data_IF_830476040999
#
_entry.id   IF_830476040999
#
_cell.length_a   1.000
_cell.length_b   1.000
_cell.length_c   1.000
_cell.angle_alpha   90.00
_cell.angle_beta   90.00
_cell.angle_gamma   90.00
#
_symmetry.space_group_name_H-M   'P 1'
#
loop_
_entity.id
_entity.type
_entity.pdbx_description
1 polymer ?
#
# COMPACT_ATOMS: atom_id res chain seq x y z
N UNK A 1 -9.07 -3.54 -28.15
CA UNK A 1 -8.40 -3.45 -26.79
C UNK A 1 -8.82 -4.44 -25.57
N UNK A 2 -8.26 -5.78 -25.84
CA UNK A 2 -8.46 -6.78 -24.74
C UNK A 2 -8.13 -6.23 -23.59
N UNK A 3 -9.23 -6.14 -22.74
CA UNK A 3 -9.39 -5.78 -21.50
C UNK A 3 -8.75 -7.02 -20.39
N UNK A 4 -7.95 -7.31 -19.78
CA UNK A 4 -7.69 -8.44 -18.89
C UNK A 4 -7.23 -7.65 -17.32
N UNK A 5 -8.47 -7.87 -16.27
CA UNK A 5 -8.68 -7.82 -15.04
C UNK A 5 -8.12 -9.54 -14.21
N UNK A 6 -6.87 -9.70 -13.58
CA UNK A 6 -7.01 -10.44 -12.93
C UNK A 6 -6.30 -10.34 -11.68
N UNK A 7 -6.91 -10.59 -10.74
CA UNK A 7 -6.92 -11.20 -9.06
C UNK A 7 -6.95 -12.32 -8.66
N UNK A 8 -5.81 -13.09 -8.57
CA UNK A 8 -5.39 -14.08 -8.57
C UNK A 8 -5.07 -14.89 -6.91
N UNK A 9 -6.16 -15.36 -5.97
CA UNK A 9 -6.43 -15.55 -5.12
C UNK A 9 -5.83 -17.26 -4.75
N UNK A 10 -4.76 -17.46 -3.66
CA UNK A 10 -4.11 -18.89 -2.99
C UNK A 10 -4.25 -19.96 -4.55
N UNK A 11 -4.30 -21.46 -4.50
CA UNK A 11 -4.06 -22.07 -5.13
C UNK A 11 -3.82 -21.53 -6.95
N UNK A 12 -4.74 -20.77 -7.25
CA UNK A 12 -4.97 -20.31 -8.42
C UNK A 12 -3.38 -19.58 -9.01
N UNK A 13 -3.20 -18.62 -7.48
CA UNK A 13 -1.98 -17.69 -7.90
C UNK A 13 -0.59 -18.76 -7.83
N UNK A 14 -0.74 -19.80 -7.01
CA UNK A 14 0.63 -20.38 -6.59
C UNK A 14 0.52 -21.41 -8.09
N UNK A 15 -0.55 -21.95 -9.16
CA UNK A 15 -0.13 -22.53 -10.42
C UNK A 15 0.36 -21.83 -11.36
N UNK A 16 -0.34 -20.19 -11.40
CA UNK A 16 0.15 -19.36 -12.26
C UNK A 16 1.89 -19.03 -12.01
N UNK A 17 1.81 -18.72 -10.70
CA UNK A 17 3.14 -18.93 -10.58
C UNK A 17 4.66 -19.48 -11.07
N UNK A 18 3.91 -21.07 -11.01
CA UNK A 18 4.55 -22.03 -11.48
C UNK A 18 4.79 -22.15 -13.17
N UNK A 19 4.03 -21.55 -13.88
CA UNK A 19 3.64 -21.56 -15.21
C UNK A 19 4.55 -20.44 -16.01
N UNK A 20 4.89 -19.71 -14.67
CA UNK A 20 5.96 -18.50 -15.21
C UNK A 20 7.33 -18.42 -14.83
N UNK A 21 7.79 -19.93 -14.54
CA UNK A 21 9.14 -20.34 -14.72
C UNK A 21 9.74 -19.70 -13.38
N UNK A 22 8.53 -19.49 -12.57
CA UNK A 22 9.72 -18.86 -10.99
C UNK A 22 9.15 -20.21 -10.12
N UNK A 23 10.52 -21.35 -10.00
CA UNK A 23 10.15 -22.35 -9.16
C UNK A 23 9.99 -21.98 -7.38
N UNK A 24 9.05 -22.54 -7.22
CA UNK A 24 8.65 -22.52 -5.95
C UNK A 24 10.22 -22.56 -4.54
N UNK A 25 10.35 -22.21 -3.99
CA UNK A 25 11.29 -22.31 -2.39
C UNK A 25 10.76 -23.24 -1.67
N UNK A 26 11.35 -24.65 -1.16
CA UNK A 26 10.41 -24.66 -0.25
C UNK A 26 10.28 -24.07 1.18
N UNK A 27 9.10 -24.15 1.56
CA UNK A 27 9.31 -23.23 3.23
C UNK A 27 9.89 -24.30 3.95
N UNK A 28 11.32 -23.69 4.50
CA UNK A 28 11.77 -24.24 5.80
C UNK A 28 10.89 -24.10 6.50
N UNK A 29 11.00 -25.36 7.50
CA UNK A 29 10.41 -25.42 8.38
C UNK A 29 10.70 -25.03 10.03
N UNK A 30 11.40 -24.43 10.04
CA UNK A 30 12.26 -23.80 11.08
C UNK A 30 11.73 -22.23 11.18
N UNK A 31 11.02 -22.60 11.82
CA UNK A 31 10.05 -21.36 12.81
C UNK A 31 11.42 -20.70 13.98
N UNK A 32 11.61 -19.62 13.33
CA UNK A 32 12.73 -18.51 13.91
C UNK A 32 12.14 -18.81 15.18
N UNK A 33 12.44 -18.94 16.31
CA UNK A 33 12.33 -18.56 17.65
C UNK A 33 11.46 -17.60 18.00
N UNK A 34 10.65 -17.01 18.69
CA UNK A 34 9.87 -15.78 18.92
C UNK A 34 10.85 -14.99 19.88
N UNK A 35 11.54 -13.92 18.89
CA UNK A 35 12.10 -12.79 19.12
C UNK A 35 10.85 -11.85 19.73
N UNK A 36 10.61 -11.55 20.59
CA UNK A 36 9.33 -10.71 21.03
C UNK A 36 9.30 -9.32 20.38
N UNK A 37 9.70 -9.37 19.03
CA UNK A 37 8.81 -8.26 18.39
C UNK A 37 8.46 -8.59 17.50
N UNK A 38 6.89 -8.62 17.54
CA UNK A 38 5.51 -8.32 17.13
C UNK A 38 5.66 -8.10 15.52
N UNK A 39 6.48 -7.97 14.31
CA UNK A 39 6.58 -6.98 13.17
C UNK A 39 6.72 -7.66 12.15
N UNK A 40 5.22 -8.23 11.88
CA UNK A 40 5.08 -8.20 9.91
C UNK A 40 4.29 -7.55 9.27
N UNK A 41 5.51 -6.35 9.26
CA UNK A 41 5.06 -5.07 8.42
C UNK A 41 4.39 -5.54 7.19
N UNK A 42 2.87 -4.38 6.60
CA UNK A 42 3.11 -3.89 5.19
C UNK A 42 4.36 -3.10 4.75
N UNK A 43 4.76 -3.33 3.68
CA UNK A 43 5.63 -2.59 2.89
C UNK A 43 4.72 -1.96 1.34
N UNK A 44 5.16 -0.98 1.25
CA UNK A 44 4.19 0.00 -0.11
C UNK A 44 5.74 0.47 -0.48
N UNK A 45 5.92 0.96 -2.12
CA UNK A 45 6.33 2.03 -3.17
C UNK A 45 4.98 2.86 -3.80
N UNK A 46 5.58 3.84 -4.43
CA UNK A 46 4.59 4.83 -4.92
C UNK A 46 6.04 5.91 -5.95
N UNK A 47 5.98 5.81 -7.01
CA UNK A 47 6.80 5.96 -8.11
C UNK A 47 6.01 7.09 -9.04
N UNK A 48 6.46 7.90 -9.60
CA UNK A 48 6.26 8.77 -10.77
C UNK A 48 6.97 9.05 -11.64
N UNK A 49 7.15 8.81 -13.08
CA UNK A 49 7.58 9.05 -13.76
C UNK A 49 8.78 10.29 -14.69
N UNK A 50 9.31 10.99 -15.59
CA UNK A 50 8.91 12.46 -15.88
C UNK A 50 8.28 12.65 -17.15
N UNK A 51 7.99 11.53 -17.27
CA UNK A 51 6.27 11.95 -18.09
C UNK A 51 5.13 12.12 -17.48
N UNK A 52 5.11 11.49 -16.12
CA UNK A 52 3.89 11.60 -14.96
C UNK A 52 3.12 10.57 -15.15
N UNK A 53 3.36 9.33 -15.48
CA UNK A 53 3.15 8.25 -15.67
C UNK A 53 3.30 7.24 -14.01
N UNK A 54 2.30 6.90 -12.84
CA UNK A 54 2.11 6.76 -11.37
C UNK A 54 2.22 5.23 -11.60
N UNK A 55 2.46 4.68 -10.58
CA UNK A 55 2.46 3.65 -10.07
C UNK A 55 2.74 3.27 -8.42
N UNK A 56 1.89 2.08 -8.30
CA UNK A 56 1.94 1.84 -6.94
C UNK A 56 1.77 0.34 -6.50
N UNK A 57 2.74 -0.13 -5.81
CA UNK A 57 3.01 -1.68 -5.47
C UNK A 57 2.68 -1.51 -3.82
N UNK A 58 2.22 -2.62 -2.98
CA UNK A 58 1.98 -2.83 -1.92
C UNK A 58 2.08 -4.24 -1.62
N UNK A 59 2.82 -4.88 -0.50
CA UNK A 59 3.41 -5.72 -0.33
C UNK A 59 3.10 -6.68 1.30
N UNK A 60 2.93 -7.61 2.04
CA UNK A 60 2.31 -7.97 3.42
C UNK A 60 2.20 -9.27 3.42
N UNK A 61 2.66 -9.89 4.50
CA UNK A 61 2.68 -11.09 4.96
C UNK A 61 1.08 -10.90 6.04
N UNK A 62 0.41 -10.38 6.05
CA UNK A 62 -0.43 -10.26 6.47
C UNK A 62 -0.44 -9.88 8.16
N UNK A 63 -1.70 -10.06 8.97
CA UNK A 63 -1.31 -10.01 10.41
C UNK A 63 -0.80 -11.10 11.35
N UNK A 64 -0.61 -11.01 12.37
CA UNK A 64 0.31 -12.06 13.13
C UNK A 64 -1.17 -13.18 13.66
N UNK A 65 -0.13 -14.63 13.72
CA UNK A 65 -1.71 -14.97 14.15
C UNK A 65 -3.22 -14.73 13.30
N UNK A 66 -3.20 -14.62 11.77
CA UNK A 66 -4.09 -14.48 10.95
C UNK A 66 -4.84 -16.07 10.62
N UNK A 67 -6.53 -15.73 10.92
CA UNK A 67 -6.66 -17.34 10.17
C UNK A 67 -6.05 -17.49 9.08
N UNK A 68 -6.42 -18.80 8.31
CA UNK A 68 -6.06 -19.08 7.53
C UNK A 68 -7.03 -18.69 6.13
N UNK A 69 -6.05 -18.08 5.29
CA UNK A 69 -6.94 -17.55 4.27
C UNK A 69 -7.66 -15.96 4.47
N UNK A 70 -7.08 -15.65 5.39
CA UNK A 70 -7.44 -14.62 5.83
C UNK A 70 -6.59 -13.09 4.84
N UNK A 71 -7.65 -12.60 4.14
CA UNK A 71 -6.86 -11.28 3.16
C UNK A 71 -7.32 -10.10 3.50
N UNK A 72 -6.25 -9.21 3.58
CA UNK A 72 -6.10 -8.11 3.78
C UNK A 72 -5.99 -7.01 2.95
N UNK A 73 -5.85 -5.55 3.27
CA UNK A 73 -5.92 -4.29 2.42
C UNK A 73 -5.23 -4.48 1.00
N UNK A 74 -3.72 -5.12 1.10
CA UNK A 74 -2.79 -4.82 0.24
C UNK A 74 -3.11 -5.51 -1.52
N UNK A 75 -3.42 -6.69 -1.47
CA UNK A 75 -3.77 -7.06 -2.66
C UNK A 75 -5.48 -6.76 -3.23
N UNK A 76 -5.92 -5.66 -2.56
CA UNK A 76 -7.31 -5.00 -2.67
C UNK A 76 -7.47 -3.42 -3.43
N UNK A 77 -7.54 -3.42 -4.63
CA UNK A 77 -7.01 -2.50 -5.44
C UNK A 77 -8.04 -1.20 -5.02
N UNK A 78 -7.47 0.10 -4.73
CA UNK A 78 -8.51 1.19 -3.93
C UNK A 78 -8.37 1.01 -2.66
N UNK A 79 -8.30 -0.11 -1.98
CA UNK A 79 -7.82 -0.18 -0.61
C UNK A 79 -6.61 0.42 0.03
N UNK A 80 -5.87 -1.21 -0.15
CA UNK A 80 -4.23 -0.87 0.50
C UNK A 80 -3.42 -0.53 -0.98
N UNK A 81 -3.58 -0.32 -2.24
CA UNK A 81 -3.53 -0.16 -3.46
C UNK A 81 -3.87 0.37 -4.60
N UNK A 82 -3.26 1.73 -4.80
CA UNK A 82 -3.91 2.47 -6.24
C UNK A 82 -3.59 3.48 -6.43
N UNK A 83 -3.14 3.44 -8.14
CA UNK A 83 -2.60 4.14 -8.98
C UNK A 83 -3.28 4.89 -10.25
N UNK A 84 -3.43 6.20 -10.45
CA UNK A 84 -4.33 6.47 -11.36
C UNK A 84 -3.63 7.54 -12.44
N UNK A 85 -4.27 8.59 -13.46
CA UNK A 85 -3.33 9.38 -13.46
C UNK A 85 -3.35 11.22 -12.43
N UNK A 86 -3.68 10.57 -11.87
CA UNK A 86 -3.80 12.14 -10.90
C UNK A 86 -2.75 11.27 -9.36
N UNK A 87 -2.61 10.19 -8.77
CA UNK A 87 -1.88 9.76 -8.20
C UNK A 87 -1.52 8.36 -8.07
N UNK A 88 -0.82 8.11 -7.01
CA UNK A 88 -0.42 7.03 -6.90
C UNK A 88 -0.16 6.85 -5.13
N UNK A 89 -0.94 5.57 -4.51
CA UNK A 89 -1.24 5.31 -3.08
C UNK A 89 -1.12 3.98 -2.78
N UNK A 90 0.12 4.16 -1.11
CA UNK A 90 0.10 2.80 -0.94
C UNK A 90 0.12 2.93 0.51
N UNK A 91 -0.82 2.20 1.02
CA UNK A 91 -1.37 1.77 2.33
C UNK A 91 -0.71 0.87 3.48
N UNK A 92 -0.50 0.98 4.56
CA UNK A 92 -0.13 0.10 5.58
C UNK A 92 -1.04 0.17 6.97
N UNK A 93 -0.97 -0.83 7.59
CA UNK A 93 -1.80 -0.82 8.90
C UNK A 93 -2.71 -1.76 9.26
N UNK A 94 -3.81 -1.65 9.52
CA UNK A 94 -5.22 -2.46 10.23
C UNK A 94 -6.14 -2.76 8.62
N UNK A 95 -5.80 -4.00 7.95
CA UNK A 95 -6.08 -3.79 7.05
C UNK A 95 -7.88 -3.60 6.83
N UNK A 96 -8.10 -4.68 7.70
CA UNK A 96 -9.93 -4.10 7.70
C UNK A 96 -10.31 -2.84 7.65
N UNK A 97 -9.63 -2.09 8.43
CA UNK A 97 -10.32 -0.29 8.36
C UNK A 97 -9.70 -0.17 7.16
N UNK A 98 -8.99 -0.61 6.50
CA UNK A 98 -8.33 0.44 5.20
C UNK A 98 -9.41 -0.33 4.21
N UNK A 99 -9.68 -1.64 3.94
CA UNK A 99 -10.47 -2.16 2.95
C UNK A 99 -11.99 -1.36 3.23
N UNK A 100 -12.41 -0.58 4.68
CA UNK A 100 -13.62 -0.36 4.99
C UNK A 100 -14.13 0.97 4.11
N UNK A 101 -12.87 1.75 4.24
CA UNK A 101 -12.14 3.06 4.39
C UNK A 101 -12.35 3.67 3.21
N UNK A 102 -11.75 2.77 2.04
CA UNK A 102 -11.16 2.58 0.68
C UNK A 102 -9.76 3.69 0.46
N UNK A 103 -9.38 3.54 1.62
CA UNK A 103 -8.53 4.45 1.77
C UNK A 103 -7.40 4.85 0.34
N UNK A 104 -7.23 4.04 -0.04
CA UNK A 104 -5.71 4.73 -1.34
C UNK A 104 -7.01 4.92 -2.38
N UNK A 105 -8.10 4.65 -2.89
CA UNK A 105 -9.28 5.01 -3.73
C UNK A 105 -9.63 6.36 -3.23
N UNK A 106 -9.81 6.90 -2.06
CA UNK A 106 -10.86 7.75 -2.01
C UNK A 106 -9.74 9.45 -2.16
N UNK A 107 -8.31 8.97 -1.60
CA UNK A 107 -7.36 10.07 -1.96
C UNK A 107 -7.63 10.56 -2.95
N UNK A 108 -7.45 9.57 -3.97
CA UNK A 108 -7.68 10.01 -5.41
C UNK A 108 -9.17 10.47 -5.69
N UNK A 109 -10.28 10.53 -4.99
CA UNK A 109 -10.95 10.83 -5.44
C UNK A 109 -11.26 11.81 -4.92
N UNK A 110 -10.84 12.37 -4.05
CA UNK A 110 -10.77 13.74 -3.41
C UNK A 110 -10.03 14.59 -4.40
N UNK A 111 -9.45 14.06 -5.00
CA UNK A 111 -8.59 14.62 -5.55
C UNK A 111 -9.10 14.68 -6.98
N UNK A 112 -10.03 13.45 -7.62
CA UNK A 112 -10.57 13.77 -8.49
C UNK A 112 -12.08 15.26 -9.18
N UNK A 113 -12.90 14.61 -7.52
CA UNK A 113 -14.00 15.09 -7.64
C UNK A 113 -14.30 16.48 -6.87
N UNK A 114 -13.37 16.88 -5.96
CA UNK A 114 -13.36 18.00 -5.30
C UNK A 114 -11.89 18.60 -5.52
N UNK A 115 -11.09 18.32 -6.17
CA UNK A 115 -10.30 19.52 -6.73
C UNK A 115 -9.19 19.32 -5.66
N UNK A 116 -9.28 18.64 -4.58
CA UNK A 116 -8.42 18.82 -3.55
C UNK A 116 -6.45 18.51 -3.67
N UNK A 117 -5.76 19.14 -3.10
CA UNK A 117 -4.28 18.81 -3.36
C UNK A 117 -3.87 17.31 -2.60
N UNK A 118 -2.57 16.89 -3.30
CA UNK A 118 -2.57 15.32 -2.38
C UNK A 118 -2.17 15.58 -1.40
N UNK A 119 -1.99 16.19 -0.73
CA UNK A 119 -1.57 16.50 1.12
C UNK A 119 -3.38 16.42 1.75
N UNK A 120 -3.82 17.33 1.18
CA UNK A 120 -5.27 18.04 1.94
C UNK A 120 -6.17 16.90 1.66
N UNK A 121 -5.99 15.57 0.34
CA UNK A 121 -6.85 14.71 0.39
C UNK A 121 -6.14 13.57 0.97
N UNK A 122 -4.75 13.43 1.18
CA UNK A 122 -4.15 12.21 1.99
C UNK A 122 -4.95 12.64 3.78
N UNK A 123 -4.21 13.80 4.07
CA UNK A 123 -4.39 13.69 5.97
C UNK A 123 -5.95 13.88 5.96
N UNK A 124 -6.98 14.62 4.69
CA UNK A 124 -8.26 14.15 5.26
C UNK A 124 -8.48 12.32 5.51
N UNK A 125 -8.43 11.65 4.34
CA UNK A 125 -8.31 10.38 4.85
C UNK A 125 -7.79 9.90 6.02
N UNK A 126 -6.76 9.90 6.86
CA UNK A 126 -5.94 9.84 7.50
C UNK A 126 -6.44 10.20 8.83
N UNK A 127 -7.38 11.25 8.68
CA UNK A 127 -7.57 12.19 10.05
C UNK A 127 -8.80 12.18 9.91
N UNK A 128 -9.89 11.76 9.22
CA UNK A 128 -11.39 11.78 9.12
C UNK A 128 -12.12 10.23 8.60
N UNK A 129 -11.18 9.55 7.76
CA UNK A 129 -12.13 8.19 7.11
C UNK A 129 -11.15 7.45 8.02
N UNK A 130 -9.98 7.13 8.23
CA UNK A 130 -9.71 5.85 9.30
C UNK A 130 -9.99 6.08 10.49
N UNK A 131 -10.03 5.04 11.29
CA UNK A 131 -9.79 5.20 12.37
C UNK A 131 -8.62 5.31 13.02
N UNK A 132 -8.76 6.57 13.90
CA UNK A 132 -7.49 6.71 14.74
C UNK A 132 -6.77 5.47 15.20
N UNK A 133 -5.28 5.50 15.42
CA UNK A 133 -4.36 5.08 15.35
C UNK A 133 -4.15 3.28 14.61
N UNK A 134 -4.74 3.83 13.36
CA UNK A 134 -5.01 2.44 12.74
C UNK A 134 -4.34 2.36 11.05
N UNK A 135 -3.87 3.15 10.35
CA UNK A 135 -3.64 3.73 9.46
C UNK A 135 -2.28 4.73 8.81
N UNK A 136 -1.49 4.67 7.78
CA UNK A 136 -0.68 5.19 7.17
C UNK A 136 -0.60 4.77 5.99
N UNK A 137 -0.35 5.93 4.94
CA UNK A 137 0.16 5.56 3.63
C UNK A 137 1.20 7.02 3.29
N UNK A 138 1.66 6.46 2.33
CA UNK A 138 2.12 7.55 1.02
C UNK A 138 1.74 7.58 -0.32
N UNK A 139 1.94 8.63 -0.09
CA UNK A 139 1.42 8.99 -2.05
C UNK A 139 2.46 9.55 -3.17
N UNK A 140 2.14 9.78 -4.21
CA UNK A 140 2.91 10.69 -4.83
C UNK A 140 1.35 11.00 -6.29
N UNK A 141 2.18 12.78 -6.47
CA UNK A 141 1.22 12.32 -7.50
C UNK A 141 1.58 12.96 -9.12
N UNK A 142 0.58 13.20 -9.77
CA UNK A 142 1.46 13.17 -11.06
C UNK A 142 2.43 14.22 -11.63
N UNK A 143 2.34 15.47 -10.57
CA UNK A 143 3.53 16.71 -10.40
C UNK A 143 4.42 16.55 -9.92
N UNK A 144 4.65 14.95 -9.23
CA UNK A 144 5.92 14.91 -7.67
C UNK A 144 5.62 15.26 -6.51
N UNK A 145 4.33 15.50 -6.27
CA UNK A 145 4.16 16.03 -4.93
C UNK A 145 4.23 15.00 -4.35
N UNK A 146 5.09 14.73 -3.13
CA UNK A 146 4.97 13.42 -1.92
C UNK A 146 4.01 14.04 -0.64
N UNK A 147 3.68 12.79 0.07
CA UNK A 147 2.84 12.75 1.23
C UNK A 147 2.89 11.40 1.79
N UNK A 148 3.37 11.46 2.96
CA UNK A 148 3.18 10.22 3.91
C UNK A 148 2.11 10.52 4.85
N UNK A 149 1.32 10.74 5.23
CA UNK A 149 0.90 10.86 6.18
C UNK A 149 0.05 9.15 7.23
N UNK A 150 0.45 9.26 8.81
CA UNK A 150 -0.66 8.16 9.58
C UNK A 150 -0.68 8.77 10.66
N UNK A 151 -1.95 8.07 10.99
CA UNK A 151 -2.33 8.24 12.37
C UNK A 151 -2.45 7.12 13.80
N UNK A 152 -1.25 6.45 13.11
CA UNK A 152 -0.42 4.99 14.00
C UNK A 152 0.71 5.51 14.63
N UNK A 153 0.71 4.63 15.48
CA UNK A 153 2.17 5.65 17.18
C UNK A 153 3.42 5.66 15.94
N UNK A 154 3.73 5.25 15.02
CA UNK A 154 4.91 5.26 14.12
C UNK A 154 4.60 4.57 12.61
N UNK A 155 5.32 5.64 12.12
CA UNK A 155 5.23 4.70 10.07
C UNK A 155 7.07 4.57 10.00
N UNK A 156 7.26 3.67 9.30
CA UNK A 156 8.98 3.72 8.74
C UNK A 156 8.58 4.42 7.26
N UNK A 157 9.10 5.30 7.19
CA UNK A 157 8.76 6.19 5.67
C UNK A 157 10.33 6.41 5.21
N UNK A 158 10.53 6.43 3.99
CA UNK A 158 11.36 7.64 3.19
C UNK A 158 10.54 8.00 1.86
N UNK A 159 11.01 8.90 1.44
CA UNK A 159 10.84 9.75 -0.08
C UNK A 159 12.33 10.12 -0.52
N UNK A 160 12.63 10.18 -1.59
CA UNK A 160 13.63 10.60 -2.54
C UNK A 160 13.18 11.43 -3.94
N UNK A 161 13.15 12.87 -4.40
CA UNK A 161 12.94 12.90 -5.48
C UNK A 161 14.06 13.82 -6.35
N UNK A 162 13.62 13.97 -7.49
CA UNK A 162 14.30 14.35 -8.91
C UNK A 162 15.64 15.58 -7.92
N UNK A 163 14.99 16.53 -7.44
CA UNK A 163 15.67 17.83 -6.96
C UNK A 163 16.71 17.70 -6.20
N UNK A 164 16.51 16.10 -5.28
CA UNK A 164 17.47 16.17 -4.56
C UNK A 164 17.38 16.02 -2.78
N UNK A 165 16.11 16.00 -2.90
CA UNK A 165 15.42 16.19 -1.92
C UNK A 165 15.47 14.56 -1.15
N UNK A 166 15.54 13.94 0.21
CA UNK A 166 15.28 13.10 0.57
C UNK A 166 14.97 13.31 2.26
N UNK A 167 14.13 12.37 2.63
CA UNK A 167 13.58 11.99 3.75
C UNK A 167 13.55 11.21 4.38
N UNK A 168 13.74 10.45 5.35
CA UNK A 168 13.90 9.19 6.15
C UNK A 168 12.85 9.79 8.04
N UNK A 169 11.99 8.65 8.10
CA UNK A 169 11.37 9.24 9.22
C UNK A 169 10.83 7.88 9.59
N UNK A 170 10.53 7.85 10.88
CA UNK A 170 10.13 6.65 11.67
C UNK A 170 8.57 7.24 12.55
N UNK A 171 8.61 8.57 13.21
CA UNK A 171 7.74 9.01 14.31
C UNK A 171 7.09 9.76 13.18
#
# INVERSE_FOLDING_TARGET
>A
MLSASVLLVNIAATNLQVDYNTRPIPKDDKTPAPSGDSQLGTVGCVSVDSFGHLAAATSTGGLVNKMVGRIGDTPIIGAGTYANKLCAVSATGQGEAIIRATVARDVAALMEYKGLSLKEAADYVIEESAPRGTTGLIAVSATGEVTMPFNTTGMFRACATEDGHTELAIW
#
